data_IF_728732698316
#
_entry.id   IF_728732698316
#
_cell.length_a   1.000
_cell.length_b   1.000
_cell.length_c   1.000
_cell.angle_alpha   90.00
_cell.angle_beta   90.00
_cell.angle_gamma   90.00
#
_symmetry.space_group_name_H-M   'P 1'
#
loop_
_entity.id
_entity.type
_entity.pdbx_description
1 polymer ?
#
# COMPACT_ATOMS: atom_id res chain seq x y z
N UNK A 1 35.28 15.58 14.45
CA UNK A 1 34.84 15.63 12.66
C UNK A 1 33.25 15.52 12.54
N UNK A 2 32.59 17.13 12.11
CA UNK A 2 31.54 17.36 11.19
C UNK A 2 31.46 16.18 10.37
N UNK A 3 30.89 15.11 10.17
CA UNK A 3 30.45 13.74 9.02
C UNK A 3 30.55 14.47 7.36
N UNK A 4 30.30 15.91 7.34
CA UNK A 4 30.65 16.49 6.06
C UNK A 4 28.79 16.36 5.47
N UNK A 5 27.82 15.99 6.21
CA UNK A 5 26.44 15.79 5.95
C UNK A 5 26.11 17.67 5.58
N UNK A 6 25.98 18.08 5.08
CA UNK A 6 25.05 19.57 4.82
C UNK A 6 23.38 18.75 5.17
N UNK A 7 23.18 19.04 6.34
CA UNK A 7 21.76 19.16 7.24
C UNK A 7 20.65 19.96 6.45
N UNK A 8 21.48 21.16 6.24
CA UNK A 8 20.50 22.39 5.59
C UNK A 8 20.43 22.29 4.09
N UNK A 9 21.06 21.64 3.17
CA UNK A 9 21.17 21.27 1.94
C UNK A 9 20.23 20.12 1.47
N UNK A 10 19.72 19.04 2.79
CA UNK A 10 19.08 18.10 2.84
C UNK A 10 17.33 18.35 3.10
N UNK A 11 17.38 19.24 4.21
CA UNK A 11 15.86 20.54 4.35
C UNK A 11 15.68 21.21 3.58
N UNK A 12 16.37 21.51 2.40
CA UNK A 12 15.91 22.25 1.20
C UNK A 12 15.77 21.44 0.54
N UNK A 13 16.19 20.35 0.11
CA UNK A 13 15.93 19.71 -0.76
C UNK A 13 14.16 18.52 -0.71
N UNK A 14 14.46 18.24 0.18
CA UNK A 14 13.40 17.74 1.07
C UNK A 14 11.89 19.05 0.56
N UNK A 15 12.27 19.95 0.83
CA UNK A 15 10.98 20.99 1.17
C UNK A 15 10.42 21.32 -0.44
N UNK A 16 11.86 21.17 -1.29
CA UNK A 16 11.13 21.43 -2.79
C UNK A 16 10.90 20.42 -3.24
N UNK A 17 11.45 18.73 -2.90
CA UNK A 17 10.99 17.66 -3.61
C UNK A 17 10.02 16.99 -3.12
N UNK A 18 9.45 17.22 -1.77
CA UNK A 18 8.70 16.12 -1.14
C UNK A 18 7.08 17.04 -1.24
N UNK A 19 6.77 17.75 -2.66
CA UNK A 19 5.53 18.03 -2.75
C UNK A 19 3.93 17.67 -1.42
N UNK A 20 4.65 16.53 -2.06
CA UNK A 20 2.87 15.74 -1.80
C UNK A 20 3.35 15.05 0.01
N UNK A 21 4.27 15.54 0.94
CA UNK A 21 4.68 15.06 2.19
C UNK A 21 4.60 13.99 2.38
N UNK A 22 5.44 12.57 1.54
CA UNK A 22 5.60 11.46 1.54
C UNK A 22 6.37 10.72 2.65
N UNK A 23 7.22 12.24 3.07
CA UNK A 23 7.91 11.28 4.27
C UNK A 23 7.07 12.07 5.55
N UNK A 24 6.33 12.64 5.55
CA UNK A 24 5.45 12.27 6.90
C UNK A 24 4.10 11.31 6.75
N UNK A 25 3.93 11.36 4.97
CA UNK A 25 3.35 9.66 5.13
C UNK A 25 4.02 8.66 5.79
N UNK A 26 4.94 8.52 5.48
CA UNK A 26 6.41 7.44 5.99
C UNK A 26 6.11 7.16 7.36
N UNK A 27 6.37 8.38 8.15
CA UNK A 27 6.80 8.53 9.67
C UNK A 27 4.72 8.40 10.41
N UNK A 28 3.73 8.60 10.00
CA UNK A 28 2.06 8.45 10.18
C UNK A 28 2.25 7.13 9.74
N UNK A 29 2.88 6.61 8.96
CA UNK A 29 2.04 4.83 9.11
C UNK A 29 1.40 4.30 10.00
N UNK A 30 2.10 3.78 11.17
CA UNK A 30 1.96 3.32 12.10
C UNK A 30 0.31 3.67 12.68
N UNK A 31 0.63 5.29 13.09
CA UNK A 31 -0.25 6.06 13.49
C UNK A 31 -1.69 5.54 12.73
N UNK A 32 -1.64 5.31 11.24
CA UNK A 32 -2.77 5.23 10.10
C UNK A 32 -3.05 3.92 10.21
N UNK A 33 -2.12 3.26 10.36
CA UNK A 33 -2.52 1.83 10.29
C UNK A 33 -3.50 1.08 11.62
N UNK A 34 -3.34 1.73 12.94
CA UNK A 34 -4.07 1.78 14.15
C UNK A 34 -5.03 2.38 14.03
N UNK A 35 -5.28 3.35 13.13
CA UNK A 35 -6.47 3.86 13.23
C UNK A 35 -7.23 2.83 12.21
N UNK A 36 -7.15 2.49 10.83
CA UNK A 36 -7.31 1.47 10.09
C UNK A 36 -7.91 0.43 10.95
N UNK A 37 -7.12 -0.35 11.86
CA UNK A 37 -7.94 -1.33 12.33
C UNK A 37 -9.06 -0.89 14.05
N UNK A 38 -8.87 0.23 13.91
CA UNK A 38 -10.65 0.71 15.09
C UNK A 38 -11.27 1.19 14.27
N UNK A 39 -11.40 0.60 12.96
CA UNK A 39 -12.47 0.55 12.25
C UNK A 39 -13.89 0.06 11.97
N UNK A 40 -14.82 -0.27 12.82
CA UNK A 40 -15.75 -1.09 12.78
C UNK A 40 -16.23 -1.83 11.16
N UNK A 41 -16.57 -2.30 10.88
CA UNK A 41 -16.90 -2.84 9.57
C UNK A 41 -17.85 -4.15 9.88
N UNK A 42 -18.84 -3.82 9.29
CA UNK A 42 -19.85 -4.79 8.89
C UNK A 42 -19.38 -6.25 8.72
N UNK A 43 -19.65 -6.81 9.04
CA UNK A 43 -19.59 -8.74 8.69
C UNK A 43 -20.10 -8.82 7.27
N UNK A 44 -19.08 -8.92 6.38
CA UNK A 44 -19.36 -9.68 5.41
C UNK A 44 -19.02 -11.30 5.10
N UNK A 45 -20.10 -11.92 4.17
CA UNK A 45 -19.35 -13.28 4.00
C UNK A 45 -18.35 -13.15 2.90
N UNK A 46 -17.29 -13.90 3.50
CA UNK A 46 -16.21 -13.77 2.77
C UNK A 46 -16.40 -14.63 1.13
N UNK A 47 -16.11 -14.00 0.10
CA UNK A 47 -16.51 -14.69 -1.29
C UNK A 47 -15.55 -15.40 -1.47
N UNK A 48 -15.66 -16.33 -2.57
CA UNK A 48 -15.06 -17.68 -2.51
C UNK A 48 -13.48 -17.08 -3.56
N UNK A 49 -13.53 -16.15 -3.83
CA UNK A 49 -12.78 -15.40 -5.26
C UNK A 49 -13.01 -13.88 -4.86
N UNK A 50 -11.54 -13.33 -4.81
CA UNK A 50 -11.57 -11.87 -4.67
C UNK A 50 -10.73 -11.31 -6.08
N UNK A 51 -10.36 -10.13 -6.36
CA UNK A 51 -10.07 -9.26 -7.65
C UNK A 51 -9.88 -8.47 -7.23
N UNK A 52 -8.17 -7.94 -7.10
CA UNK A 52 -7.66 -6.82 -6.53
C UNK A 52 -7.33 -6.11 -7.54
N UNK A 53 -7.96 -5.03 -8.53
CA UNK A 53 -7.52 -3.87 -9.20
C UNK A 53 -6.66 -2.90 -9.10
N UNK A 54 -5.50 -2.55 -9.79
CA UNK A 54 -4.66 -1.55 -9.29
C UNK A 54 -3.60 -1.34 -10.24
N UNK A 55 -2.57 -0.35 -9.71
CA UNK A 55 -1.44 -0.21 -10.27
C UNK A 55 -0.21 0.30 -9.29
N UNK A 56 1.22 -0.31 -9.36
CA UNK A 56 2.07 0.25 -9.03
C UNK A 56 1.56 -0.43 -7.31
N UNK A 57 1.63 1.27 -5.86
CA UNK A 57 1.37 0.48 -4.89
C UNK A 57 -0.29 -0.55 -4.37
N UNK A 58 -1.14 -0.18 -5.01
CA UNK A 58 -2.40 -0.48 -4.61
C UNK A 58 -2.22 -2.00 -5.49
N UNK A 59 -1.66 -2.59 -6.56
CA UNK A 59 -1.44 -3.80 -7.31
C UNK A 59 -0.64 -4.37 -5.54
N UNK A 60 0.42 -3.73 -5.26
CA UNK A 60 1.26 -4.78 -4.56
C UNK A 60 0.22 -5.00 -3.30
N UNK A 61 -0.13 -4.14 -2.83
CA UNK A 61 -1.41 -4.87 -1.61
C UNK A 61 -2.23 -5.63 -1.85
N UNK A 62 -3.01 -6.15 -3.53
CA UNK A 62 -3.10 -6.99 -4.39
C UNK A 62 -2.25 -8.82 -4.18
N UNK A 63 -1.04 -8.66 -4.42
CA UNK A 63 -0.18 -9.77 -4.66
C UNK A 63 0.14 -9.60 -3.29
N UNK A 64 0.51 -9.53 -2.05
CA UNK A 64 0.49 -9.59 -1.13
C UNK A 64 -0.99 -10.17 -0.18
N UNK A 65 -2.37 -9.68 -0.68
CA UNK A 65 -3.03 -10.32 -0.07
C UNK A 65 -3.01 -11.92 -1.03
N UNK A 66 -2.86 -11.96 -2.19
CA UNK A 66 -2.88 -13.33 -3.08
C UNK A 66 -2.05 -14.36 -2.06
N UNK A 67 -0.71 -13.79 -1.56
CA UNK A 67 0.58 -14.61 -1.65
C UNK A 67 0.10 -14.87 0.30
N UNK A 68 -1.09 -14.10 0.79
CA UNK A 68 -1.25 -14.70 2.08
C UNK A 68 -2.35 -15.50 2.09
N UNK A 69 -3.44 -15.39 1.17
CA UNK A 69 -4.35 -16.20 0.96
C UNK A 69 -4.15 -17.86 0.42
N UNK A 70 -2.85 -17.80 -0.35
CA UNK A 70 -2.29 -19.13 -0.88
C UNK A 70 -1.32 -19.78 0.22
N UNK A 71 -1.10 -19.19 1.16
CA UNK A 71 -0.27 -19.54 2.34
C UNK A 71 -1.40 -19.99 3.48
N UNK A 72 -2.22 -19.52 3.43
CA UNK A 72 -3.19 -19.71 5.09
C UNK A 72 -4.69 -19.69 4.46
N UNK A 73 -5.52 -19.20 3.52
CA UNK A 73 -6.58 -19.09 3.13
C UNK A 73 -7.08 -20.54 2.42
N UNK A 74 -8.58 -20.38 1.88
CA UNK A 74 -9.58 -20.71 1.10
C UNK A 74 -9.96 -20.47 0.16
N UNK A 75 -9.30 -18.81 0.13
CA UNK A 75 -10.38 -17.60 -1.47
C UNK A 75 -9.28 -17.64 -1.65
N UNK A 76 -9.82 -17.64 -3.35
CA UNK A 76 -8.82 -17.68 -4.33
C UNK A 76 -8.55 -15.70 -4.63
N UNK A 77 -7.25 -15.33 -4.53
CA UNK A 77 -7.27 -13.90 -4.71
C UNK A 77 -6.10 -13.68 -6.14
N UNK A 78 -6.34 -12.82 -7.05
CA UNK A 78 -5.51 -12.57 -8.01
C UNK A 78 -6.02 -10.93 -8.49
N UNK A 79 -4.49 -10.36 -8.30
CA UNK A 79 -3.53 -8.90 -8.75
C UNK A 79 -3.94 -9.05 -10.49
N UNK A 80 -4.80 -7.97 -10.68
CA UNK A 80 -4.59 -7.20 -11.93
C UNK A 80 -3.93 -5.82 -12.00
N UNK A 81 -2.81 -6.01 -12.39
CA UNK A 81 -1.70 -4.76 -12.18
C UNK A 81 -1.94 -4.05 -13.87
N UNK A 82 -3.01 -3.79 -14.65
CA UNK A 82 -3.36 -2.79 -15.46
C UNK A 82 -4.68 -1.93 -15.56
N UNK A 83 -4.59 -1.09 -16.26
CA UNK A 83 -5.63 -0.10 -16.78
C UNK A 83 -7.20 -0.84 -17.54
N UNK A 84 -6.71 -2.16 -18.22
CA UNK A 84 -7.54 -2.55 -19.01
C UNK A 84 -8.28 -3.84 -17.82
N UNK A 85 -9.42 -4.38 -18.49
CA UNK A 85 -10.31 -5.07 -17.94
C UNK A 85 -9.55 -7.27 -18.33
N UNK A 86 -9.55 -7.89 -17.41
CA UNK A 86 -9.10 -9.00 -18.09
C UNK A 86 -9.93 -9.65 -19.20
N UNK A 87 -9.64 -9.75 -20.83
CA UNK A 87 -10.21 -10.41 -21.84
C UNK A 87 -10.35 -11.76 -21.61
N UNK A 88 -11.52 -12.22 -20.16
CA UNK A 88 -11.57 -13.75 -20.54
C UNK A 88 -13.18 -13.83 -21.10
N UNK A 89 -12.86 -13.66 -22.54
CA UNK A 89 -13.81 -14.71 -23.48
C UNK A 89 -13.79 -15.98 -23.41
#
# INVERSE_FOLDING_TARGET
MSDGFDHEALLAAVAELDTEDMLGHLRNFPDDLAAQWSVDEPQRDTPPHLFCLGMGGSAAAGDFLASLAERNGNVGVTTHRDYDLPNWR
#
